data_IF_648427799987
#
_entry.id   IF_648427799987
#
_cell.length_a   1.000
_cell.length_b   1.000
_cell.length_c   1.000
_cell.angle_alpha   90.00
_cell.angle_beta   90.00
_cell.angle_gamma   90.00
#
_symmetry.space_group_name_H-M   'P 1'
#
loop_
_entity.id
_entity.type
_entity.pdbx_description
1 polymer ?
#
# COMPACT_ATOMS: atom_id res chain seq x y z
N UNK A 1 -90.12 5.09 -5.80
CA UNK A 1 -89.50 4.96 -4.36
C UNK A 1 -88.54 5.67 -4.79
N UNK A 2 -88.60 6.88 -3.44
CA UNK A 2 -88.10 8.61 -3.34
C UNK A 2 -86.31 7.97 -3.31
N UNK A 3 -85.19 9.42 -3.65
CA UNK A 3 -84.36 10.12 -2.84
C UNK A 3 -83.12 9.79 -3.31
N UNK A 4 -82.63 10.85 -3.80
CA UNK A 4 -82.11 11.91 -3.39
C UNK A 4 -80.21 12.19 -2.88
N UNK A 5 -79.68 12.77 -3.46
CA UNK A 5 -78.57 13.65 -2.47
C UNK A 5 -77.11 12.63 -2.22
N UNK A 6 -76.75 13.66 -3.28
CA UNK A 6 -74.82 13.18 -2.79
C UNK A 6 -74.56 14.18 -1.36
N UNK A 7 -73.31 13.21 -1.15
CA UNK A 7 -72.15 13.98 -0.53
C UNK A 7 -71.28 13.42 -0.20
N UNK A 8 -69.62 13.97 -1.13
CA UNK A 8 -69.14 14.88 -0.40
C UNK A 8 -68.11 14.02 0.51
N UNK A 9 -66.38 14.13 -0.11
CA UNK A 9 -65.40 13.87 1.08
C UNK A 9 -65.25 14.64 2.16
N UNK A 10 -64.82 14.09 2.71
CA UNK A 10 -64.02 14.55 3.93
C UNK A 10 -63.85 13.62 5.66
N UNK A 11 -63.46 13.42 6.43
CA UNK A 11 -62.06 13.91 6.29
C UNK A 11 -61.23 12.59 7.60
N UNK A 12 -60.24 13.61 7.87
CA UNK A 12 -58.92 12.22 8.76
C UNK A 12 -59.38 11.89 9.96
N UNK A 13 -58.26 11.08 10.91
CA UNK A 13 -58.61 10.75 12.44
C UNK A 13 -59.14 9.73 12.94
N UNK A 14 -58.58 8.93 13.71
CA UNK A 14 -58.09 8.66 14.93
C UNK A 14 -57.14 7.57 15.02
N UNK A 15 -56.22 7.86 15.92
CA UNK A 15 -55.03 7.09 16.37
C UNK A 15 -55.48 5.37 16.78
N UNK A 16 -54.88 4.89 16.67
CA UNK A 16 -54.38 3.28 16.87
C UNK A 16 -53.18 3.07 17.27
N UNK A 17 -52.24 2.92 18.61
CA UNK A 17 -51.06 2.39 18.14
C UNK A 17 -50.80 0.92 18.25
N UNK A 18 -50.44 0.90 17.41
CA UNK A 18 -49.74 -1.17 17.31
C UNK A 18 -48.74 -1.09 16.85
N UNK A 19 -47.56 -1.33 17.62
CA UNK A 19 -46.64 -2.64 17.75
C UNK A 19 -45.46 -2.45 16.30
N UNK A 20 -44.34 -1.52 16.88
CA UNK A 20 -42.76 -1.78 15.84
C UNK A 20 -42.84 -3.54 16.09
N UNK A 21 -43.13 -4.15 14.85
CA UNK A 21 -42.57 -5.48 14.74
C UNK A 21 -42.13 -5.18 12.86
N UNK A 22 -40.75 -5.65 13.25
CA UNK A 22 -40.11 -6.84 12.34
C UNK A 22 -39.99 -6.01 10.63
N UNK A 23 -39.64 -5.20 10.61
CA UNK A 23 -39.40 -5.02 9.20
C UNK A 23 -38.31 -3.47 9.29
N UNK A 24 -36.99 -4.08 10.29
CA UNK A 24 -35.57 -3.25 10.09
C UNK A 24 -35.31 -3.86 8.06
N UNK A 25 -35.72 -2.76 7.74
CA UNK A 25 -34.69 -3.01 5.96
C UNK A 25 -33.34 -2.87 6.23
N UNK A 26 -32.78 -4.01 6.71
CA UNK A 26 -31.45 -4.25 6.52
C UNK A 26 -31.04 -3.67 5.02
N UNK A 27 -30.77 -2.43 4.82
CA UNK A 27 -29.91 -2.16 3.91
C UNK A 27 -28.50 -2.48 3.95
N UNK A 28 -28.20 -3.59 3.17
CA UNK A 28 -27.15 -4.27 3.64
C UNK A 28 -26.19 -2.98 2.87
N UNK A 29 -25.53 -1.96 3.99
CA UNK A 29 -24.51 -1.38 3.89
C UNK A 29 -23.30 -2.70 3.53
N UNK A 30 -22.49 -2.64 2.48
CA UNK A 30 -21.75 -3.01 1.85
C UNK A 30 -20.67 -3.12 3.37
N UNK A 31 -20.46 -4.29 4.45
CA UNK A 31 -19.34 -4.31 4.94
C UNK A 31 -18.36 -3.52 4.88
N UNK A 32 -17.60 -2.52 5.17
CA UNK A 32 -16.94 -1.50 5.63
C UNK A 32 -15.29 -2.10 6.05
N UNK A 33 -15.23 -2.96 4.71
CA UNK A 33 -14.21 -3.59 4.00
C UNK A 33 -13.49 -2.79 3.33
N UNK A 34 -12.20 -2.21 4.12
CA UNK A 34 -11.02 -1.03 3.67
C UNK A 34 -10.97 -1.81 1.93
N UNK A 35 -11.06 -0.46 1.86
CA UNK A 35 -11.25 -0.79 -0.35
C UNK A 35 -9.51 -0.56 -0.21
N UNK A 36 -8.25 -2.00 -0.38
CA UNK A 36 -7.20 -1.56 -1.02
C UNK A 36 -7.19 -2.06 -2.22
N UNK A 37 -6.72 -0.80 -2.95
CA UNK A 37 -6.50 -0.77 -4.11
C UNK A 37 -6.25 -1.91 -4.71
N UNK A 38 -6.60 -2.50 -5.78
CA UNK A 38 -6.14 -3.88 -6.38
C UNK A 38 -4.57 -3.79 -6.65
N UNK A 39 -3.76 -2.79 -6.78
CA UNK A 39 -2.02 -2.98 -6.88
C UNK A 39 -1.58 -3.09 -5.41
N UNK A 40 -2.47 -2.31 -4.32
CA UNK A 40 -1.86 -2.70 -2.71
C UNK A 40 -1.99 -4.26 -2.66
N UNK A 41 -3.11 -5.00 -2.95
CA UNK A 41 -3.19 -6.31 -2.58
C UNK A 41 -2.17 -6.98 -3.47
N UNK A 42 -1.69 -7.05 -5.10
CA UNK A 42 -1.08 -7.54 -5.65
C UNK A 42 0.06 -7.59 -4.78
N UNK A 43 0.88 -6.38 -4.35
CA UNK A 43 2.06 -5.95 -4.00
C UNK A 43 2.00 -6.45 -2.49
N UNK A 44 0.79 -7.06 -1.41
CA UNK A 44 0.74 -8.03 -0.29
C UNK A 44 1.05 -9.01 -0.65
N UNK A 45 0.28 -9.76 -2.06
CA UNK A 45 0.38 -10.72 -2.09
C UNK A 45 1.67 -11.75 -2.37
N UNK A 46 2.41 -10.53 -3.56
CA UNK A 46 4.12 -10.97 -3.87
C UNK A 46 4.99 -11.12 -2.67
N UNK A 47 4.59 -10.13 -1.22
CA UNK A 47 5.51 -9.86 -0.34
C UNK A 47 5.24 -11.42 0.33
N UNK A 48 4.19 -11.76 0.52
CA UNK A 48 3.52 -13.09 1.15
C UNK A 48 4.09 -13.77 0.88
N UNK A 49 4.01 -14.33 -0.70
CA UNK A 49 4.87 -15.31 -1.14
C UNK A 49 6.18 -15.46 -1.48
N UNK A 50 7.20 -14.17 -1.41
CA UNK A 50 8.15 -14.13 -1.27
C UNK A 50 8.90 -14.49 -0.18
N UNK A 51 8.27 -14.01 1.25
CA UNK A 51 8.27 -14.77 2.45
C UNK A 51 8.20 -16.10 2.89
N UNK A 52 6.90 -16.87 2.18
CA UNK A 52 6.82 -18.58 2.14
C UNK A 52 8.12 -19.31 1.67
N UNK A 53 8.45 -18.42 0.16
CA UNK A 53 9.94 -19.11 -0.32
C UNK A 53 11.13 -18.81 0.95
N UNK A 54 11.62 -17.79 1.25
CA UNK A 54 12.61 -17.47 2.14
C UNK A 54 12.37 -18.63 3.37
N UNK A 55 11.50 -18.75 3.77
CA UNK A 55 10.97 -19.69 5.15
C UNK A 55 11.41 -21.51 3.98
N UNK A 56 11.26 -21.41 2.41
CA UNK A 56 11.48 -22.98 2.05
C UNK A 56 10.46 -23.15 2.17
N UNK A 57 9.78 -23.03 1.78
CA UNK A 57 7.96 -23.23 1.73
C UNK A 57 8.20 -24.21 0.50
N UNK A 58 7.42 -24.94 -0.01
CA UNK A 58 7.19 -25.32 -1.32
C UNK A 58 6.03 -24.75 -2.13
N UNK A 59 6.78 -23.95 -3.23
CA UNK A 59 5.75 -23.05 -4.17
C UNK A 59 5.17 -23.91 -5.50
N UNK A 60 4.04 -23.79 -5.68
CA UNK A 60 3.87 -23.72 -7.08
C UNK A 60 4.71 -23.33 -7.96
N UNK A 61 4.99 -24.07 -9.41
CA UNK A 61 5.53 -23.39 -10.34
C UNK A 61 5.15 -21.87 -10.95
N UNK A 62 3.61 -21.76 -11.12
CA UNK A 62 3.39 -20.20 -11.15
C UNK A 62 4.17 -19.45 -9.96
N UNK A 63 3.59 -19.37 -8.61
CA UNK A 63 4.17 -19.13 -7.48
C UNK A 63 5.73 -18.79 -7.76
N UNK A 64 6.50 -19.46 -8.02
CA UNK A 64 7.66 -19.25 -7.78
C UNK A 64 8.42 -18.28 -9.27
N UNK A 65 7.30 -18.51 -10.36
CA UNK A 65 7.53 -17.63 -11.28
C UNK A 65 7.84 -15.87 -11.10
N UNK A 66 6.04 -16.08 -10.25
CA UNK A 66 5.88 -14.26 -9.61
C UNK A 66 7.32 -14.11 -8.52
N UNK A 67 7.58 -14.70 -7.90
CA UNK A 67 9.05 -14.70 -6.90
C UNK A 67 9.86 -14.20 -7.64
N UNK A 68 10.40 -15.08 -8.77
CA UNK A 68 11.61 -14.64 -10.22
C UNK A 68 11.28 -13.91 -9.92
N UNK A 69 10.29 -12.99 -11.02
CA UNK A 69 10.11 -11.97 -11.64
C UNK A 69 10.08 -10.50 -10.55
N UNK A 70 9.43 -10.66 -8.83
CA UNK A 70 9.48 -9.85 -8.28
C UNK A 70 11.23 -9.49 -7.84
N UNK A 71 11.84 -10.87 -8.08
CA UNK A 71 13.33 -10.66 -7.01
C UNK A 71 14.30 -10.42 -8.11
N UNK A 72 13.84 -10.38 -9.44
CA UNK A 72 14.63 -9.47 -10.75
C UNK A 72 14.87 -8.44 -10.58
N UNK A 73 13.31 -7.62 -10.15
CA UNK A 73 13.21 -5.99 -10.35
C UNK A 73 14.09 -5.77 -9.06
N UNK A 74 14.46 -6.38 -8.05
CA UNK A 74 15.23 -6.19 -6.62
C UNK A 74 16.97 -6.19 -7.03
N UNK A 75 17.29 -7.20 -8.05
CA UNK A 75 18.48 -7.28 -8.17
C UNK A 75 18.69 -5.94 -9.02
N UNK A 76 18.19 -5.51 -9.68
CA UNK A 76 18.92 -4.08 -10.54
C UNK A 76 19.11 -3.34 -9.57
N UNK A 77 18.21 -2.80 -8.43
CA UNK A 77 18.27 -1.75 -7.51
C UNK A 77 19.36 -2.16 -6.67
N UNK A 78 19.74 -3.22 -6.28
CA UNK A 78 21.16 -3.47 -5.62
C UNK A 78 22.09 -3.09 -6.17
N UNK A 79 22.66 -3.26 -7.42
CA UNK A 79 23.36 -3.18 -8.39
C UNK A 79 23.46 -1.92 -8.60
N UNK A 80 22.24 -0.59 -8.89
CA UNK A 80 22.80 0.45 -8.90
C UNK A 80 22.98 1.10 -7.80
N UNK A 81 22.66 0.91 -6.57
CA UNK A 81 23.16 1.47 -5.46
C UNK A 81 24.50 0.96 -4.91
N UNK A 82 24.84 -0.24 -5.23
CA UNK A 82 26.54 -0.63 -5.66
C UNK A 82 27.13 0.43 -6.26
N UNK A 83 26.78 0.61 -7.37
CA UNK A 83 27.73 1.60 -8.21
C UNK A 83 27.53 3.00 -7.81
N UNK A 84 26.60 3.49 -7.30
CA UNK A 84 26.71 4.90 -7.03
C UNK A 84 27.57 5.06 -5.39
N UNK A 85 27.42 3.73 -4.30
CA UNK A 85 28.14 3.98 -3.27
C UNK A 85 29.67 3.81 -3.57
N UNK A 86 29.81 2.48 -4.96
CA UNK A 86 31.38 2.73 -5.14
C UNK A 86 31.75 4.40 -5.62
N UNK A 87 31.31 4.88 -6.79
CA UNK A 87 31.80 6.02 -7.20
C UNK A 87 32.09 7.38 -5.87
N UNK A 88 30.97 7.31 -5.04
CA UNK A 88 30.95 8.09 -4.08
C UNK A 88 32.45 8.03 -2.96
N UNK A 89 32.70 6.02 -3.06
CA UNK A 89 33.64 5.90 -2.10
C UNK A 89 35.37 6.38 -3.19
N UNK A 90 35.46 6.02 -4.21
CA UNK A 90 36.49 6.67 -5.26
C UNK A 90 36.23 8.26 -4.58
N UNK A 91 35.49 8.99 -4.81
CA UNK A 91 35.58 10.37 -4.76
C UNK A 91 36.01 10.76 -3.83
N UNK A 92 35.89 10.04 -2.59
CA UNK A 92 36.05 10.35 -1.06
C UNK A 92 37.48 10.34 -1.19
N UNK A 93 37.60 9.28 -1.39
CA UNK A 93 39.19 8.47 -1.52
C UNK A 93 40.26 9.55 -1.74
N UNK A 94 40.07 9.96 -3.08
CA UNK A 94 41.03 11.08 -4.26
C UNK A 94 40.99 12.42 -2.71
N UNK A 95 39.60 12.60 -2.47
CA UNK A 95 39.66 13.86 -1.56
C UNK A 95 40.70 13.80 -0.64
N UNK A 96 40.64 12.84 0.30
CA UNK A 96 41.47 12.47 1.47
C UNK A 96 42.90 12.62 1.37
N UNK A 97 43.09 11.91 -0.07
CA UNK A 97 44.50 11.87 -0.84
C UNK A 97 45.35 13.23 -0.69
N UNK A 98 44.65 13.83 -1.85
CA UNK A 98 45.02 15.38 -1.89
C UNK A 98 44.91 16.45 -0.52
N UNK A 99 44.32 16.15 0.54
CA UNK A 99 43.86 16.77 1.48
C UNK A 99 45.42 16.49 2.65
N UNK A 100 45.83 15.15 2.56
CA UNK A 100 46.94 14.31 2.76
C UNK A 100 48.17 15.17 2.55
N UNK A 101 48.42 14.87 1.03
CA UNK A 101 49.33 14.97 0.29
C UNK A 101 49.19 17.12 0.93
N UNK A 102 48.30 18.12 0.57
CA UNK A 102 48.53 19.39 0.98
C UNK A 102 48.96 19.39 2.29
N UNK A 103 48.66 18.81 3.47
CA UNK A 103 48.99 18.74 4.94
C UNK A 103 50.59 18.36 5.02
N UNK A 104 51.02 17.36 4.23
CA UNK A 104 52.77 16.95 4.24
C UNK A 104 53.16 18.17 4.00
N UNK A 105 52.54 18.66 2.38
CA UNK A 105 53.52 19.90 2.25
C UNK A 105 53.70 20.50 2.23
N UNK A 106 52.37 21.20 3.33
CA UNK A 106 52.65 23.14 4.30
C UNK A 106 53.43 22.65 5.76
N UNK A 107 53.32 21.18 6.35
CA UNK A 107 54.21 20.77 7.36
C UNK A 107 55.90 20.99 6.57
N UNK A 108 55.96 20.05 5.84
CA UNK A 108 57.21 20.15 5.36
C UNK A 108 57.90 21.97 4.71
N UNK A 109 57.06 22.54 4.55
CA UNK A 109 57.59 23.87 4.04
C UNK A 109 57.63 25.57 4.96
N UNK A 110 56.91 24.79 6.53
CA UNK A 110 57.13 25.47 8.12
C UNK A 110 58.39 24.72 8.68
N UNK A 111 59.12 23.62 8.23
CA UNK A 111 60.15 23.10 9.07
C UNK A 111 61.35 23.42 8.38
N UNK A 112 62.00 24.33 7.12
CA UNK A 112 62.51 25.08 6.52
C UNK A 112 62.54 26.53 6.96
#
# INVERSE_FOLDING_TARGET
MDSAGGKQMNAPSSKAIHAFDGAMTSINAPDATRYVPQEEMRRMEARALIGRHQRGERLTPDQATKVNRASAGRQTTCEALIMVVSDATKTLMVRVMLRVENEICRKLRTTR
#
